data_IF_186209391852
#
_entry.id   IF_186209391852
#
_cell.length_a   1.000
_cell.length_b   1.000
_cell.length_c   1.000
_cell.angle_alpha   90.00
_cell.angle_beta   90.00
_cell.angle_gamma   90.00
#
_symmetry.space_group_name_H-M   'P 1'
#
loop_
_entity.id
_entity.type
_entity.pdbx_description
1 polymer ?
#
# COMPACT_ATOMS: atom_id res chain seq x y z
N UNK A 1 -39.70 -20.75 20.81
CA UNK A 1 -39.79 -19.79 19.72
C UNK A 1 -38.51 -20.51 18.96
N UNK A 2 -38.80 -20.25 17.43
CA UNK A 2 -37.66 -21.26 16.29
C UNK A 2 -36.96 -19.96 16.28
N UNK A 3 -35.84 -20.59 16.29
CA UNK A 3 -34.60 -20.21 15.78
C UNK A 3 -33.82 -21.24 14.95
N UNK A 4 -34.22 -21.53 13.70
CA UNK A 4 -33.91 -21.66 12.52
C UNK A 4 -32.64 -21.29 11.72
N UNK A 5 -31.69 -21.11 12.19
CA UNK A 5 -30.52 -20.39 12.05
C UNK A 5 -30.24 -21.81 11.27
N UNK A 6 -30.41 -22.29 9.71
CA UNK A 6 -29.73 -23.13 8.99
C UNK A 6 -28.34 -22.40 8.76
N UNK A 7 -27.65 -22.85 9.53
CA UNK A 7 -25.85 -22.44 8.77
C UNK A 7 -25.49 -23.97 8.22
N UNK A 8 -25.27 -23.21 7.02
CA UNK A 8 -24.79 -24.55 5.97
C UNK A 8 -23.80 -24.88 6.39
N UNK A 9 -22.86 -25.34 6.95
CA UNK A 9 -20.89 -25.72 6.64
C UNK A 9 -20.96 -26.14 5.17
N UNK A 10 -19.97 -25.82 4.87
CA UNK A 10 -19.76 -26.06 3.62
C UNK A 10 -18.58 -27.35 3.82
N UNK A 11 -18.98 -28.32 2.35
CA UNK A 11 -18.49 -29.71 2.95
C UNK A 11 -16.71 -29.66 2.79
N UNK A 12 -16.37 -30.68 3.18
CA UNK A 12 -14.63 -30.60 3.50
C UNK A 12 -14.33 -30.39 1.88
N UNK A 13 -13.37 -30.14 1.92
CA UNK A 13 -12.47 -29.82 0.55
C UNK A 13 -11.07 -30.25 0.78
N UNK A 14 -10.51 -31.54 0.28
CA UNK A 14 -9.31 -32.16 -0.37
C UNK A 14 -8.46 -31.29 -0.28
N UNK A 15 -7.17 -31.05 0.85
CA UNK A 15 -6.39 -30.44 1.04
C UNK A 15 -6.47 -29.27 1.80
N UNK A 16 -7.50 -28.93 2.30
CA UNK A 16 -8.01 -28.36 3.48
C UNK A 16 -7.40 -28.56 4.94
N UNK A 17 -7.27 -28.18 5.65
CA UNK A 17 -6.67 -29.13 7.18
C UNK A 17 -8.32 -29.27 7.91
N UNK A 18 -7.98 -30.68 8.23
CA UNK A 18 -9.36 -31.04 8.37
C UNK A 18 -9.72 -30.97 9.97
N UNK A 19 -8.89 -30.56 10.65
CA UNK A 19 -8.68 -30.41 12.56
C UNK A 19 -9.94 -28.95 12.63
N UNK A 20 -9.63 -28.31 11.15
CA UNK A 20 -10.09 -26.50 10.87
C UNK A 20 -11.57 -27.24 10.52
N UNK A 21 -11.74 -27.51 9.86
CA UNK A 21 -13.01 -27.96 9.45
C UNK A 21 -13.91 -28.66 10.35
N UNK A 22 -13.35 -29.69 10.74
CA UNK A 22 -14.02 -30.37 12.22
C UNK A 22 -14.20 -29.68 13.31
N UNK A 23 -13.40 -28.84 13.28
CA UNK A 23 -13.81 -27.50 14.05
C UNK A 23 -15.08 -26.86 14.47
N UNK A 24 -14.65 -26.47 13.21
CA UNK A 24 -16.00 -25.51 12.84
C UNK A 24 -17.42 -26.55 13.17
N UNK A 25 -17.54 -27.64 12.69
CA UNK A 25 -18.59 -28.65 12.69
C UNK A 25 -19.05 -29.18 14.04
N UNK A 26 -17.73 -28.74 15.02
CA UNK A 26 -18.28 -29.08 16.36
C UNK A 26 -18.65 -27.96 17.13
N UNK A 27 -18.67 -26.56 16.36
CA UNK A 27 -19.58 -25.60 16.62
C UNK A 27 -21.06 -25.51 16.45
N UNK A 28 -21.05 -26.36 14.76
CA UNK A 28 -22.20 -26.37 14.28
C UNK A 28 -22.98 -27.29 15.28
N UNK A 29 -22.83 -28.77 15.71
CA UNK A 29 -23.41 -29.05 16.58
C UNK A 29 -24.04 -28.80 17.83
N UNK A 30 -22.91 -27.74 18.21
CA UNK A 30 -23.21 -27.45 19.40
C UNK A 30 -24.53 -26.31 19.43
N UNK A 31 -24.28 -25.36 18.40
CA UNK A 31 -25.45 -24.54 18.19
C UNK A 31 -27.03 -25.46 17.81
N UNK A 32 -27.23 -26.25 17.00
CA UNK A 32 -27.68 -27.26 16.77
C UNK A 32 -28.66 -28.00 18.05
N UNK A 33 -27.86 -28.01 18.86
CA UNK A 33 -28.01 -29.25 20.05
C UNK A 33 -28.47 -30.27 19.45
N UNK A 34 -27.20 -30.84 18.87
CA UNK A 34 -27.30 -32.52 17.82
C UNK A 34 -27.08 -33.76 19.22
N UNK A 35 -27.50 -34.41 19.10
CA UNK A 35 -27.45 -35.67 20.23
C UNK A 35 -26.33 -36.13 19.82
N UNK A 36 -25.65 -36.55 20.78
CA UNK A 36 -24.25 -37.84 20.33
C UNK A 36 -24.62 -38.76 19.06
N UNK A 37 -25.56 -39.42 19.48
CA UNK A 37 -26.54 -40.34 18.49
C UNK A 37 -26.49 -40.28 17.09
N UNK A 38 -26.60 -38.92 16.68
CA UNK A 38 -26.66 -38.15 15.53
C UNK A 38 -25.98 -37.78 15.14
N UNK A 39 -24.48 -37.37 15.96
CA UNK A 39 -23.53 -36.43 15.37
C UNK A 39 -22.74 -37.56 14.27
N UNK A 40 -22.93 -38.75 14.12
CA UNK A 40 -22.30 -39.52 13.10
C UNK A 40 -22.97 -39.39 11.39
N UNK A 41 -23.95 -39.39 11.26
CA UNK A 41 -25.88 -39.30 10.26
C UNK A 41 -25.14 -38.05 10.10
N UNK A 42 -25.22 -36.37 10.89
CA UNK A 42 -24.11 -35.82 10.92
C UNK A 42 -23.43 -35.27 9.97
N UNK A 43 -21.93 -35.83 10.29
CA UNK A 43 -21.06 -36.17 9.84
C UNK A 43 -21.13 -36.16 8.35
N UNK A 44 -21.55 -37.43 8.24
CA UNK A 44 -21.33 -38.54 6.75
C UNK A 44 -22.36 -37.18 5.71
N UNK A 45 -23.45 -36.72 6.60
CA UNK A 45 -24.17 -36.07 5.70
C UNK A 45 -23.66 -34.42 5.39
N UNK A 46 -23.06 -34.13 6.04
CA UNK A 46 -22.22 -32.77 6.03
C UNK A 46 -20.61 -32.70 5.41
N UNK A 47 -19.93 -33.87 5.25
CA UNK A 47 -19.03 -33.67 4.78
C UNK A 47 -18.46 -34.00 3.43
N UNK A 48 -19.86 -34.10 2.81
CA UNK A 48 -19.73 -34.23 1.82
C UNK A 48 -19.25 -35.53 0.67
N UNK A 49 -19.64 -35.73 -0.56
CA UNK A 49 -18.86 -37.02 -1.29
C UNK A 49 -17.18 -37.41 -1.41
N UNK A 50 -16.37 -36.32 -1.16
CA UNK A 50 -14.92 -36.55 -1.14
C UNK A 50 -14.52 -37.22 0.31
N UNK A 51 -15.37 -37.05 0.77
CA UNK A 51 -14.80 -37.57 2.51
C UNK A 51 -15.29 -38.77 2.78
N UNK A 52 -16.74 -38.96 2.35
CA UNK A 52 -17.35 -40.64 2.42
C UNK A 52 -16.61 -41.33 1.33
N UNK A 53 -16.13 -41.08 0.24
CA UNK A 53 -15.23 -41.88 -0.27
C UNK A 53 -13.48 -42.24 0.68
N UNK A 54 -13.60 -41.54 1.51
CA UNK A 54 -12.00 -41.52 2.32
C UNK A 54 -12.93 -42.81 3.66
N UNK A 55 -14.06 -42.21 3.93
CA UNK A 55 -14.61 -43.32 4.97
C UNK A 55 -14.61 -44.73 4.34
N UNK A 56 -14.95 -44.70 3.02
CA UNK A 56 -15.27 -46.45 2.77
C UNK A 56 -13.73 -46.42 2.16
N UNK A 57 -12.58 -46.03 1.97
CA UNK A 57 -11.35 -46.58 1.89
C UNK A 57 -10.98 -46.96 3.28
N UNK A 58 -10.82 -46.61 4.31
CA UNK A 58 -10.85 -46.69 5.89
C UNK A 58 -11.66 -47.63 6.40
N UNK A 59 -12.88 -48.56 6.03
CA UNK A 59 -13.62 -49.21 6.22
C UNK A 59 -14.39 -49.92 4.95
N UNK A 60 -13.66 -50.68 4.33
CA UNK A 60 -13.31 -51.59 2.88
C UNK A 60 -15.01 -53.08 2.96
N UNK A 61 -15.20 -53.44 4.75
CA UNK A 61 -16.26 -54.13 5.38
C UNK A 61 -17.46 -53.48 4.97
N UNK A 62 -17.44 -51.80 5.27
CA UNK A 62 -18.87 -51.62 5.07
C UNK A 62 -19.18 -51.26 6.72
N UNK A 63 -18.43 -52.11 7.56
CA UNK A 63 -19.35 -51.78 9.14
C UNK A 63 -18.51 -50.35 9.80
N UNK A 64 -18.53 -49.45 9.14
CA UNK A 64 -18.41 -47.62 10.04
C UNK A 64 -19.34 -47.24 10.07
N UNK A 65 -20.62 -47.72 10.38
CA UNK A 65 -21.96 -47.32 11.09
C UNK A 65 -21.76 -47.84 12.21
N UNK A 66 -20.87 -48.85 12.85
CA UNK A 66 -20.84 -49.38 14.27
C UNK A 66 -19.54 -49.15 14.44
N UNK A 67 -19.17 -48.22 14.40
CA UNK A 67 -17.79 -47.63 14.94
C UNK A 67 -18.11 -46.57 15.67
N UNK A 68 -16.98 -46.57 16.70
CA UNK A 68 -17.36 -45.27 17.88
C UNK A 68 -17.00 -43.89 16.87
N UNK A 69 -17.18 -42.85 17.12
CA UNK A 69 -17.72 -41.95 16.07
C UNK A 69 -15.87 -40.59 16.29
N UNK A 70 -15.82 -40.77 17.43
CA UNK A 70 -14.31 -40.81 17.94
C UNK A 70 -13.23 -41.45 17.43
N UNK A 71 -13.29 -43.18 16.94
CA UNK A 71 -12.28 -43.57 16.54
C UNK A 71 -12.51 -43.02 15.08
N UNK A 72 -13.34 -43.10 13.96
CA UNK A 72 -13.46 -42.56 12.96
C UNK A 72 -13.17 -41.57 12.70
N UNK A 73 -13.24 -40.55 13.25
CA UNK A 73 -12.71 -39.22 13.18
C UNK A 73 -10.93 -38.92 13.66
N UNK A 74 -10.73 -39.85 14.87
CA UNK A 74 -9.25 -39.90 15.08
C UNK A 74 -8.48 -40.51 13.69
N UNK A 75 -9.37 -41.47 12.79
CA UNK A 75 -8.65 -42.08 11.41
C UNK A 75 -8.61 -41.42 10.81
N UNK A 76 -9.65 -40.22 10.22
CA UNK A 76 -9.39 -39.36 9.42
C UNK A 76 -8.67 -38.52 9.67
N UNK A 77 -8.65 -37.63 11.08
CA UNK A 77 -7.42 -36.86 11.38
C UNK A 77 -6.01 -37.65 11.00
N UNK A 78 -5.57 -38.83 11.11
CA UNK A 78 -4.21 -39.09 11.12
C UNK A 78 -4.18 -39.26 9.42
N UNK A 79 -5.04 -39.38 8.34
CA UNK A 79 -5.32 -39.91 6.85
C UNK A 79 -5.16 -38.44 6.28
N UNK A 80 -5.85 -37.74 6.84
CA UNK A 80 -5.94 -36.14 6.20
C UNK A 80 -5.43 -35.24 6.44
N UNK A 81 -5.14 -35.38 7.78
CA UNK A 81 -4.09 -34.23 8.46
C UNK A 81 -3.06 -34.92 8.35
N UNK A 82 -2.39 -35.05 7.12
CA UNK A 82 -0.71 -36.21 6.97
C UNK A 82 0.17 -34.93 8.10
N UNK A 83 0.36 -35.22 9.17
CA UNK A 83 1.46 -34.49 9.82
C UNK A 83 2.91 -34.71 8.89
N UNK A 84 2.97 -34.10 7.47
CA UNK A 84 4.24 -33.56 7.63
C UNK A 84 5.29 -33.83 8.37
N UNK A 85 6.42 -34.08 8.47
CA UNK A 85 7.61 -34.32 9.23
C UNK A 85 8.42 -33.41 9.31
N UNK A 86 8.62 -32.84 10.42
CA UNK A 86 9.49 -31.74 10.76
C UNK A 86 10.57 -30.95 9.81
N UNK A 87 11.19 -32.69 9.11
CA UNK A 87 11.94 -32.21 7.91
C UNK A 87 11.27 -31.81 6.67
N UNK A 88 10.46 -31.69 6.30
CA UNK A 88 9.69 -31.50 5.07
C UNK A 88 9.37 -29.95 5.56
N UNK A 89 8.44 -29.48 6.74
CA UNK A 89 8.20 -28.72 6.78
C UNK A 89 9.40 -27.51 7.11
N UNK A 90 10.58 -27.70 7.71
CA UNK A 90 11.98 -27.10 7.40
C UNK A 90 12.76 -27.12 6.15
N UNK A 91 12.24 -28.04 5.42
CA UNK A 91 12.56 -27.51 3.91
C UNK A 91 11.92 -26.69 3.35
N UNK A 92 10.45 -26.59 3.53
CA UNK A 92 9.06 -25.81 3.31
C UNK A 92 9.78 -24.28 3.99
N UNK A 93 9.80 -24.09 4.85
CA UNK A 93 10.42 -22.55 6.14
C UNK A 93 12.02 -22.33 5.14
N UNK A 94 12.72 -23.34 4.89
CA UNK A 94 14.33 -22.76 3.94
C UNK A 94 13.55 -21.99 2.78
N UNK A 95 12.84 -22.87 1.93
CA UNK A 95 13.01 -22.62 0.57
C UNK A 95 12.22 -21.62 0.72
N UNK A 96 11.14 -20.74 1.31
CA UNK A 96 10.52 -19.61 1.62
C UNK A 96 11.15 -18.41 0.97
N UNK A 97 10.48 -18.00 0.10
CA UNK A 97 11.15 -16.45 -0.18
C UNK A 97 9.74 -15.75 -0.78
N UNK A 98 10.03 -14.29 -0.78
CA UNK A 98 8.59 -13.44 -0.52
C UNK A 98 8.31 -13.38 -2.13
N UNK A 99 7.07 -13.56 -2.73
CA UNK A 99 6.53 -13.79 -3.25
C UNK A 99 6.22 -12.41 -4.26
N UNK A 100 5.95 -12.44 -5.62
CA UNK A 100 5.96 -11.72 -6.41
C UNK A 100 4.47 -10.52 -5.75
N UNK A 101 4.61 -9.44 -5.36
CA UNK A 101 3.56 -8.55 -5.25
C UNK A 101 3.23 -9.09 -3.32
N UNK A 102 3.59 -9.81 -2.95
CA UNK A 102 2.74 -9.90 -1.08
C UNK A 102 4.03 -8.88 -0.59
N UNK A 103 3.19 -8.48 0.65
CA UNK A 103 3.64 -7.73 1.35
C UNK A 103 5.07 -8.21 1.96
N UNK A 104 5.83 -7.02 2.77
CA UNK A 104 6.93 -7.28 3.92
C UNK A 104 6.16 -8.05 5.24
N UNK A 105 5.07 -7.20 5.58
CA UNK A 105 4.69 -7.59 6.75
C UNK A 105 3.51 -9.26 6.54
N UNK A 106 2.60 -9.70 5.49
CA UNK A 106 2.27 -10.01 4.99
C UNK A 106 3.35 -11.93 4.89
N UNK A 107 4.75 -11.80 4.06
CA UNK A 107 6.07 -12.66 4.39
C UNK A 107 6.27 -13.04 5.67
N UNK A 108 6.25 -11.93 6.68
CA UNK A 108 6.63 -12.39 7.92
C UNK A 108 5.54 -12.94 8.70
N UNK A 109 4.29 -12.77 8.41
CA UNK A 109 3.44 -13.48 9.23
C UNK A 109 3.17 -14.85 8.32
N UNK A 110 3.08 -15.13 7.41
CA UNK A 110 3.96 -16.55 6.40
C UNK A 110 4.55 -17.39 7.03
N UNK A 111 6.14 -16.63 7.55
CA UNK A 111 6.71 -17.15 7.77
C UNK A 111 6.21 -17.62 9.39
N UNK A 112 6.07 -17.06 9.93
CA UNK A 112 5.45 -17.01 11.53
C UNK A 112 4.58 -18.66 11.53
N UNK A 113 3.63 -18.29 10.84
CA UNK A 113 3.11 -20.01 10.83
C UNK A 113 3.65 -20.72 10.34
N UNK A 114 4.40 -20.79 9.57
CA UNK A 114 4.83 -22.10 8.77
C UNK A 114 6.42 -22.85 9.95
N UNK A 115 6.78 -21.86 11.04
CA UNK A 115 8.40 -22.03 11.52
C UNK A 115 7.51 -22.72 12.70
N UNK A 116 5.60 -22.49 13.21
CA UNK A 116 5.27 -23.57 14.36
C UNK A 116 5.07 -25.10 13.90
N UNK A 117 5.05 -25.51 12.74
CA UNK A 117 5.09 -26.71 12.41
C UNK A 117 6.38 -27.38 11.78
N UNK A 118 7.18 -26.46 12.29
CA UNK A 118 9.09 -26.74 12.49
C UNK A 118 9.53 -27.15 13.28
N UNK A 119 9.27 -27.14 14.61
CA UNK A 119 9.80 -28.50 15.59
C UNK A 119 10.93 -27.37 16.03
N UNK A 120 11.18 -26.18 16.17
CA UNK A 120 12.49 -24.68 16.53
C UNK A 120 12.76 -24.83 17.96
N UNK A 121 11.70 -25.39 18.93
CA UNK A 121 11.53 -24.93 20.36
C UNK A 121 12.31 -23.18 20.42
N UNK A 122 13.25 -23.33 21.27
CA UNK A 122 14.03 -22.21 21.66
C UNK A 122 14.47 -21.37 20.11
N UNK A 123 15.14 -22.07 19.15
CA UNK A 123 15.54 -21.46 18.04
C UNK A 123 14.55 -20.69 17.09
N UNK A 124 13.32 -20.84 17.21
CA UNK A 124 12.23 -20.55 16.58
C UNK A 124 12.31 -18.76 15.69
N UNK A 125 12.34 -18.14 17.07
CA UNK A 125 12.59 -16.50 16.40
C UNK A 125 13.68 -16.55 15.54
N UNK A 126 15.30 -17.19 15.85
CA UNK A 126 16.33 -17.02 14.68
C UNK A 126 16.50 -17.49 13.62
N UNK A 127 15.12 -18.88 13.78
CA UNK A 127 15.25 -19.54 12.51
C UNK A 127 14.46 -18.36 11.30
N UNK A 128 13.36 -17.57 12.41
CA UNK A 128 11.94 -16.46 11.05
C UNK A 128 13.84 -15.53 10.54
N UNK A 129 14.22 -14.52 11.50
CA UNK A 129 14.92 -13.89 11.11
C UNK A 129 16.20 -14.08 10.21
N UNK A 130 16.44 -15.30 10.17
CA UNK A 130 17.43 -15.69 9.12
C UNK A 130 17.04 -16.02 8.01
N UNK A 131 15.56 -16.47 7.73
CA UNK A 131 14.67 -16.71 6.84
C UNK A 131 14.27 -15.07 6.38
N UNK A 132 13.94 -14.62 6.93
CA UNK A 132 13.27 -13.07 6.68
C UNK A 132 14.47 -12.45 6.28
N UNK A 133 15.46 -12.45 6.45
CA UNK A 133 16.96 -11.75 5.43
C UNK A 133 17.57 -12.21 4.51
N UNK A 134 16.99 -13.18 4.33
CA UNK A 134 17.89 -13.89 3.40
C UNK A 134 16.25 -13.84 2.09
N UNK A 135 14.96 -14.36 2.35
CA UNK A 135 13.47 -14.31 1.84
C UNK A 135 13.27 -12.90 1.21
N UNK A 136 13.62 -11.58 1.42
CA UNK A 136 12.87 -10.60 1.28
C UNK A 136 13.40 -9.92 0.17
N UNK A 137 12.56 -9.42 -0.56
CA UNK A 137 13.00 -9.19 -2.17
C UNK A 137 13.10 -7.69 -2.02
N UNK A 138 13.03 -6.81 -1.28
CA UNK A 138 13.72 -5.54 -1.48
C UNK A 138 14.69 -5.01 -0.85
N UNK A 139 15.66 -4.62 -1.52
CA UNK A 139 17.37 -5.16 -0.90
C UNK A 139 18.03 -4.05 -0.27
N UNK A 140 16.76 -2.72 -0.07
CA UNK A 140 17.40 -1.39 0.84
C UNK A 140 16.67 -2.01 1.92
N UNK A 141 15.77 -2.78 2.19
CA UNK A 141 15.03 -2.49 3.86
C UNK A 141 15.97 -4.07 4.27
N UNK A 142 16.42 -4.98 3.12
CA UNK A 142 17.20 -5.80 3.73
C UNK A 142 18.72 -5.46 4.18
N UNK A 143 19.12 -4.85 3.13
CA UNK A 143 20.41 -3.65 3.76
C UNK A 143 20.04 -3.03 5.40
N UNK A 144 19.03 -2.67 5.15
CA UNK A 144 18.72 -1.63 6.52
C UNK A 144 18.87 -2.41 7.87
N UNK A 145 17.82 -3.89 7.82
CA UNK A 145 18.11 -4.48 8.56
C UNK A 145 19.59 -5.45 8.91
N UNK A 146 20.52 -5.71 8.15
CA UNK A 146 21.82 -6.17 8.04
C UNK A 146 22.33 -5.35 9.26
N UNK A 147 22.52 -3.75 8.96
CA UNK A 147 22.91 -2.77 9.74
C UNK A 147 22.95 -2.97 11.04
N UNK A 148 21.61 -3.75 11.73
CA UNK A 148 21.26 -3.25 13.03
C UNK A 148 22.29 -4.28 14.04
N UNK A 149 22.66 -3.58 15.09
CA UNK A 149 23.76 -4.65 15.99
C UNK A 149 22.73 -5.96 16.74
N UNK A 150 21.66 -5.77 16.72
CA UNK A 150 21.12 -6.73 17.61
C UNK A 150 19.98 -6.72 17.09
N UNK A 151 19.77 -7.38 15.66
CA UNK A 151 18.38 -7.57 15.30
C UNK A 151 17.41 -8.69 15.82
N UNK A 152 16.56 -8.43 16.79
CA UNK A 152 15.34 -9.22 17.38
C UNK A 152 13.97 -9.24 16.57
N UNK A 153 13.67 -9.92 16.35
CA UNK A 153 12.23 -10.70 15.56
C UNK A 153 11.33 -9.22 15.71
N UNK A 154 11.44 -8.52 16.75
CA UNK A 154 9.88 -7.77 17.70
C UNK A 154 10.94 -6.17 16.87
N UNK A 155 12.14 -6.04 16.56
CA UNK A 155 12.97 -4.93 16.17
C UNK A 155 12.52 -4.82 14.37
N UNK A 156 12.71 -6.15 14.10
CA UNK A 156 12.80 -6.27 12.85
C UNK A 156 11.03 -6.29 12.01
N UNK A 157 10.56 -6.57 12.89
CA UNK A 157 8.74 -5.94 12.57
C UNK A 157 8.61 -4.68 12.53
N UNK A 158 9.10 -4.13 13.73
CA UNK A 158 8.99 -2.14 13.63
C UNK A 158 9.73 -1.58 12.65
N UNK A 159 11.15 -2.07 12.63
CA UNK A 159 11.91 -1.54 10.98
C UNK A 159 11.27 -1.69 9.72
N UNK A 160 10.23 -3.07 9.59
CA UNK A 160 9.80 -3.31 8.02
C UNK A 160 8.55 -2.48 8.20
N UNK A 161 7.58 -1.83 9.18
CA UNK A 161 6.32 -1.42 9.11
C UNK A 161 6.95 -0.17 9.19
N UNK A 162 7.15 0.35 9.71
CA UNK A 162 8.09 2.03 9.31
C UNK A 162 9.17 2.14 7.65
N UNK A 163 9.40 0.99 7.42
CA UNK A 163 10.10 1.03 5.84
C UNK A 163 8.63 1.12 5.29
N UNK A 164 7.29 0.28 5.19
CA UNK A 164 6.37 0.23 4.37
C UNK A 164 5.65 1.39 4.18
N UNK A 165 5.34 2.03 5.96
CA UNK A 165 4.58 3.85 5.87
C UNK A 165 5.76 4.08 5.29
N UNK A 166 6.81 4.16 4.92
CA UNK A 166 7.79 5.64 4.58
C UNK A 166 7.35 5.31 3.24
N UNK A 167 7.63 4.10 2.31
CA UNK A 167 7.93 3.82 0.71
C UNK A 167 6.15 4.32 0.28
N UNK A 168 5.17 3.84 1.22
CA UNK A 168 3.92 4.41 0.69
C UNK A 168 3.43 6.09 0.67
N UNK A 169 4.36 6.90 1.87
CA UNK A 169 3.93 8.22 1.71
C UNK A 169 4.70 8.71 0.73
N UNK A 170 6.39 7.97 -0.01
CA UNK A 170 6.94 8.47 -0.64
C UNK A 170 6.44 8.14 -1.97
N UNK A 171 5.81 7.21 -2.26
CA UNK A 171 4.88 6.78 -3.52
C UNK A 171 3.82 8.17 -3.86
N UNK A 172 3.29 8.71 -2.64
CA UNK A 172 2.48 10.27 -2.85
C UNK A 172 3.03 11.77 -2.87
N UNK A 173 4.48 11.30 -2.92
CA UNK A 173 5.22 12.12 -3.22
C UNK A 173 5.71 12.98 -4.12
N UNK A 174 5.47 11.90 -5.72
CA UNK A 174 6.33 11.79 -6.55
C UNK A 174 5.49 11.65 -7.75
N UNK A 175 4.09 12.37 -7.65
CA UNK A 175 3.18 12.36 -9.02
C UNK A 175 3.31 13.73 -9.47
N UNK A 176 4.34 14.71 -9.55
CA UNK A 176 4.61 15.68 -10.05
C UNK A 176 5.31 15.62 -11.42
N UNK A 177 5.03 16.24 -12.33
CA UNK A 177 5.81 15.58 -14.00
C UNK A 177 6.68 16.72 -14.50
N UNK A 178 8.02 15.85 -13.77
CA UNK A 178 9.13 16.51 -14.06
C UNK A 178 10.70 16.03 -12.84
N UNK A 179 10.91 14.75 -13.59
CA UNK A 179 12.14 13.81 -12.84
C UNK A 179 13.18 15.16 -12.49
N UNK A 180 13.66 14.98 -11.27
CA UNK A 180 14.80 15.02 -10.76
C UNK A 180 15.05 14.72 -9.77
N UNK A 181 15.47 14.09 -9.75
CA UNK A 181 16.10 12.72 -8.10
C UNK A 181 16.99 13.45 -7.81
N UNK A 182 16.71 14.33 -6.46
CA UNK A 182 17.63 15.07 -6.21
C UNK A 182 17.85 14.10 -4.83
N UNK A 183 19.26 13.56 -4.98
CA UNK A 183 20.55 12.96 -4.22
C UNK A 183 20.73 14.48 -2.55
N UNK A 184 19.94 13.50 -1.75
CA UNK A 184 20.57 13.81 -0.73
C UNK A 184 22.10 13.91 -0.42
N UNK A 185 22.54 14.86 -1.12
CA UNK A 185 23.67 15.68 -1.09
C UNK A 185 24.27 15.73 0.66
N UNK A 186 24.88 15.37 1.15
CA UNK A 186 25.67 15.65 2.37
C UNK A 186 26.30 16.99 2.35
N UNK A 187 25.68 17.89 3.34
CA UNK A 187 26.39 19.09 3.83
C UNK A 187 27.89 18.91 3.89
N UNK A 188 28.10 19.38 2.88
CA UNK A 188 29.86 19.69 2.65
C UNK A 188 29.98 21.06 2.70
N UNK A 189 30.36 21.70 3.84
CA UNK A 189 30.96 22.97 3.86
C UNK A 189 32.27 23.45 2.77
N UNK A 190 31.27 24.15 1.60
CA UNK A 190 32.01 24.64 0.57
C UNK A 190 31.79 26.29 0.15
N UNK A 191 32.52 27.11 0.42
CA UNK A 191 32.06 28.60 -0.22
C UNK A 191 31.12 28.44 -0.93
N UNK A 192 30.36 29.91 -0.81
CA UNK A 192 30.33 31.11 -2.01
C UNK A 192 29.08 30.94 -3.32
N UNK A 193 28.17 30.67 -3.31
CA UNK A 193 26.92 30.60 -4.04
C UNK A 193 26.08 31.06 -3.52
N UNK A 194 25.68 32.44 -2.77
CA UNK A 194 24.63 32.73 -2.04
C UNK A 194 23.90 32.67 -3.59
N UNK A 195 22.56 31.65 -2.90
CA UNK A 195 21.99 31.65 -4.23
C UNK A 195 20.55 32.71 -4.50
N UNK A 196 19.84 32.50 -5.93
CA UNK A 196 19.46 33.94 -6.56
C UNK A 196 18.39 34.10 -5.15
N UNK A 197 17.78 33.64 -4.37
CA UNK A 197 17.04 34.14 -3.56
C UNK A 197 17.59 34.71 -2.03
N UNK A 198 18.82 34.90 -1.57
CA UNK A 198 19.83 34.80 -0.90
C UNK A 198 20.15 36.30 -1.20
N UNK A 199 20.40 36.63 -2.69
CA UNK A 199 21.42 37.93 -3.67
C UNK A 199 19.45 38.57 -4.06
N UNK A 200 18.41 38.60 -3.62
CA UNK A 200 17.33 39.17 -3.79
C UNK A 200 17.23 40.30 -2.42
N UNK A 201 17.26 38.88 -1.21
CA UNK A 201 17.02 39.57 0.12
C UNK A 201 17.93 40.62 0.53
N UNK A 202 19.79 40.00 0.02
CA UNK A 202 20.67 40.99 0.40
C UNK A 202 20.85 42.52 -0.36
N UNK A 203 20.10 42.36 -1.63
CA UNK A 203 19.80 44.03 -2.32
C UNK A 203 18.75 44.37 -1.31
N UNK A 204 18.15 43.91 -0.69
CA UNK A 204 16.72 44.59 -0.15
C UNK A 204 17.32 44.85 1.00
N UNK A 205 17.93 44.83 2.07
CA UNK A 205 18.68 45.00 3.46
C UNK A 205 19.67 46.16 2.82
N UNK A 206 20.50 45.71 2.19
CA UNK A 206 21.11 47.58 1.70
C UNK A 206 20.47 48.47 1.00
N UNK A 207 19.44 48.41 0.91
CA UNK A 207 18.63 49.76 -0.05
C UNK A 207 18.18 50.18 1.30
N UNK A 208 17.61 48.93 2.10
CA UNK A 208 16.93 49.42 3.47
C UNK A 208 18.01 50.04 4.09
N UNK A 209 18.97 49.83 3.93
CA UNK A 209 20.20 50.54 4.98
C UNK A 209 20.73 51.83 4.52
N UNK A 210 20.50 52.20 3.15
CA UNK A 210 20.74 53.05 2.73
C UNK A 210 19.85 54.54 3.19
N UNK A 211 18.19 54.19 3.15
CA UNK A 211 17.09 54.90 3.16
C UNK A 211 17.27 55.50 4.39
N UNK A 212 17.90 54.22 6.04
CA UNK A 212 18.14 54.92 7.18
C UNK A 212 19.09 55.62 7.29
N UNK A 213 20.27 55.60 6.11
CA UNK A 213 20.98 56.93 6.33
C UNK A 213 20.80 58.25 5.33
N UNK A 214 20.45 58.23 4.76
CA UNK A 214 19.44 59.64 4.21
C UNK A 214 18.12 59.74 4.60
N UNK A 215 17.48 59.12 5.73
CA UNK A 215 16.47 59.68 6.75
C UNK A 215 17.58 60.72 7.86
N UNK A 216 18.55 60.18 8.12
CA UNK A 216 19.63 60.76 9.33
C UNK A 216 20.28 61.95 8.73
N UNK A 217 20.33 62.87 7.41
CA UNK A 217 20.32 63.58 6.91
C UNK A 217 19.64 65.04 6.74
N UNK A 218 18.16 64.30 6.14
CA UNK A 218 17.06 65.72 6.22
C UNK A 218 15.88 65.19 7.01
N UNK A 219 16.43 66.45 8.16
CA UNK A 219 15.27 66.50 9.31
C UNK A 219 14.09 66.31 8.69
N UNK A 220 13.38 65.86 9.30
CA UNK A 220 11.65 65.83 9.58
C UNK A 220 10.94 65.46 8.97
N UNK A 221 10.18 64.90 7.72
CA UNK A 221 8.87 65.16 6.97
C UNK A 221 8.54 63.91 6.65
N UNK A 222 7.18 63.49 6.80
CA UNK A 222 6.20 62.14 6.69
C UNK A 222 6.55 61.33 6.34
N UNK A 223 6.80 60.28 7.22
CA UNK A 223 6.91 58.83 6.57
C UNK A 223 5.39 58.14 5.67
N UNK A 224 6.08 57.72 4.65
CA UNK A 224 5.98 56.44 4.18
C UNK A 224 6.99 55.84 3.44
N UNK A 225 7.42 54.67 3.65
CA UNK A 225 8.80 54.06 2.43
C UNK A 225 8.08 53.50 1.63
N UNK A 226 8.54 52.83 0.48
CA UNK A 226 8.34 52.23 -0.37
C UNK A 226 7.20 51.15 -0.51
N UNK A 227 5.99 51.34 -0.98
CA UNK A 227 5.02 50.55 -0.88
C UNK A 227 5.10 49.02 -1.99
N UNK A 228 5.39 47.79 -1.68
CA UNK A 228 4.96 47.19 -3.02
C UNK A 228 3.97 47.09 -3.13
N UNK A 229 3.64 47.03 -4.78
CA UNK A 229 3.02 46.91 -5.75
C UNK A 229 3.21 45.57 -5.94
N UNK A 230 1.71 44.54 -7.00
CA UNK A 230 1.57 43.57 -6.99
C UNK A 230 2.91 43.46 -8.47
N UNK A 231 3.15 44.40 -9.03
CA UNK A 231 4.18 44.52 -10.13
C UNK A 231 5.13 44.80 -9.86
N UNK A 232 6.30 44.86 -8.33
CA UNK A 232 7.38 45.03 -7.81
C UNK A 232 7.02 46.39 -7.53
N UNK A 233 8.84 46.79 -7.59
CA UNK A 233 9.11 48.14 -6.49
C UNK A 233 8.99 49.38 -7.68
N UNK A 234 8.44 50.58 -7.77
CA UNK A 234 8.84 51.71 -8.78
C UNK A 234 8.98 52.68 -8.18
N UNK A 235 10.49 53.30 -8.41
CA UNK A 235 10.94 54.46 -7.84
C UNK A 235 9.83 55.68 -7.87
N UNK A 236 10.50 56.57 -7.24
CA UNK A 236 9.93 58.33 -7.31
C UNK A 236 10.42 58.94 -8.52
N UNK A 237 10.01 59.31 -9.42
CA UNK A 237 10.27 60.13 -10.50
C UNK A 237 9.90 61.49 -10.15
N UNK A 238 11.23 62.37 -9.98
CA UNK A 238 11.31 63.56 -10.03
C UNK A 238 11.48 64.92 -11.30
N UNK A 239 10.14 64.48 -11.43
CA UNK A 239 9.53 66.19 -12.38
C UNK A 239 10.56 66.36 -13.74
N UNK A 240 10.54 66.16 -14.85
CA UNK A 240 11.22 67.42 -15.41
C UNK A 240 9.48 67.52 -16.67
N UNK A 241 9.29 69.05 -16.71
CA UNK A 241 8.71 69.51 -17.74
C UNK A 241 8.42 68.99 -19.57
N UNK A 242 7.48 69.23 -20.06
CA UNK A 242 7.09 69.84 -20.86
C UNK A 242 5.62 68.96 -22.39
N UNK A 243 4.85 69.70 -22.23
CA UNK A 243 3.97 69.78 -24.03
C UNK A 243 3.49 68.65 -24.26
N UNK A 244 2.25 68.85 -24.29
CA UNK A 244 0.94 68.05 -24.36
C UNK A 244 0.55 67.68 -25.99
N UNK A 245 -0.27 66.71 -25.85
CA UNK A 245 -1.45 66.89 -27.05
C UNK A 245 -2.44 66.25 -26.95
N UNK A 246 -3.39 66.55 -26.95
CA UNK A 246 -4.96 66.07 -26.75
C UNK A 246 -5.34 65.47 -28.29
N UNK A 247 -6.36 64.65 -27.66
CA UNK A 247 -7.62 64.60 -27.70
C UNK A 247 -8.26 63.11 -28.51
N UNK A 248 -9.72 62.51 -28.05
CA UNK A 248 -10.75 61.64 -28.35
C UNK A 248 -10.68 60.39 -28.72
N UNK A 249 -11.75 59.72 -28.12
CA UNK A 249 -12.36 58.67 -28.47
C UNK A 249 -12.99 58.14 -30.07
N UNK A 250 -13.77 57.17 -30.05
CA UNK A 250 -14.75 56.82 -31.05
C UNK A 250 -14.10 55.96 -32.23
N UNK A 251 -14.15 55.27 -33.10
CA UNK A 251 -16.05 54.69 -33.21
C UNK A 251 -15.86 52.63 -33.05
N UNK A 252 -17.28 52.29 -32.34
CA UNK A 252 -17.94 50.94 -32.44
C UNK A 252 -18.93 51.30 -33.60
N UNK A 253 -18.66 50.58 -34.67
CA UNK A 253 -20.04 49.39 -35.07
C UNK A 253 -20.24 49.85 -36.48
N UNK A 254 -20.55 48.49 -37.12
CA UNK A 254 -21.20 48.28 -38.53
C UNK A 254 -19.92 47.29 -39.32
N UNK A 255 -20.67 46.10 -39.98
CA UNK A 255 -21.87 45.78 -40.11
C UNK A 255 -22.21 44.39 -40.21
N UNK A 256 -23.61 43.74 -39.60
CA UNK A 256 -23.92 42.30 -39.74
C UNK A 256 -24.05 42.44 -41.39
N UNK A 257 -24.24 40.78 -42.36
CA UNK A 257 -25.22 40.19 -42.74
C UNK A 257 -24.77 38.72 -43.59
N UNK A 258 -25.55 37.95 -43.42
CA UNK A 258 -25.66 36.52 -43.95
C UNK A 258 -24.68 35.21 -43.28
N UNK A 259 -25.22 34.32 -43.29
CA UNK A 259 -27.17 33.37 -42.83
C UNK A 259 -26.94 32.24 -43.21
N UNK A 260 -27.04 31.67 -42.31
CA UNK A 260 -27.22 29.97 -42.20
C UNK A 260 -28.43 29.47 -42.87
N UNK A 261 -27.65 28.18 -44.25
CA UNK A 261 -28.62 26.92 -44.21
C UNK A 261 -27.98 26.95 -45.64
N UNK A 262 -27.63 25.62 -45.66
CA UNK A 262 -28.11 24.69 -46.63
C UNK A 262 -27.52 23.01 -46.25
N UNK A 263 -28.20 22.31 -45.62
CA UNK A 263 -27.90 20.69 -45.62
C UNK A 263 -27.87 20.00 -46.55
N UNK A 264 -27.36 18.86 -46.32
CA UNK A 264 -27.45 17.09 -47.25
C UNK A 264 -26.60 16.92 -48.41
N UNK A 265 -26.33 16.10 -48.85
CA UNK A 265 -25.64 15.54 -49.87
C UNK A 265 -24.04 15.58 -49.42
N UNK A 266 -22.67 15.04 -49.41
CA UNK A 266 -22.75 13.49 -50.14
C UNK A 266 -22.18 12.68 -49.04
N UNK A 267 -23.10 11.80 -48.98
CA UNK A 267 -22.56 10.12 -48.41
C UNK A 267 -23.20 9.43 -50.02
N UNK A 268 -22.17 9.36 -50.89
CA UNK A 268 -21.87 8.63 -51.96
C UNK A 268 -20.73 8.91 -52.82
N UNK A 269 -19.57 8.15 -52.21
CA UNK A 269 -18.42 7.82 -52.88
C UNK A 269 -18.06 6.23 -52.70
N UNK A 270 -18.74 5.60 -52.73
CA UNK A 270 -18.92 4.24 -52.91
C UNK A 270 -17.66 4.00 -54.22
N UNK A 271 -16.49 3.12 -54.19
CA UNK A 271 -16.36 1.29 -54.64
C UNK A 271 -16.53 1.97 -55.78
N UNK A 272 -15.33 1.58 -56.49
CA UNK A 272 -14.84 0.78 -57.60
C UNK A 272 -13.52 1.03 -57.79
N UNK A 273 -12.84 -0.93 -57.78
CA UNK A 273 -12.29 -1.26 -58.59
C UNK A 273 -10.71 -0.63 -58.33
N UNK A 274 -10.03 -1.81 -57.30
CA UNK A 274 -9.13 -2.41 -57.67
C UNK A 274 -8.82 -3.10 -56.24
#
# INVERSE_FOLDING_TARGET
MSANMAFTIEPYRRGASFTDWFTRLKYFFKVNNVKEEDKMAYFVTLSGPSMFAEIKLLYPAGNFEEVAFEDLIAKLKSRLDKIEPDLVQRYKFSSRVQNPGETTEDFVLALKLQAEFCGFDNYKEIAILDRLIVGINDKNLRQRLLGEEKLSLANAEKIIATWEIAKANAGAVDEGPNGNTGFVAAIRNGSERAGIAYGKLNRTFDLAKRYQEEEAFRGTGSGRGPVKSRLGMRSYDEGHHSRGWRISKETKAGLFANGVQFLRNERAHQEKMF
#
